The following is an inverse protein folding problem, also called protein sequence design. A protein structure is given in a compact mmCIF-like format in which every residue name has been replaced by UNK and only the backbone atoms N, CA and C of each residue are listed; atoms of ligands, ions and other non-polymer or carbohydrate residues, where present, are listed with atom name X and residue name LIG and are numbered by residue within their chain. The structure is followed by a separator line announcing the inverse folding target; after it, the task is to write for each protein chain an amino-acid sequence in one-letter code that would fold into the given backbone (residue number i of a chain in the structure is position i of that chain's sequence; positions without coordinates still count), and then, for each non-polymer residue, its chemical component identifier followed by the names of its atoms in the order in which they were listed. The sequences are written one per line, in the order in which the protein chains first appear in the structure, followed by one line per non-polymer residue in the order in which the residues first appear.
data_IF_998213472020
#
_entry.id   IF_998213472020
#
_cell.length_a   1.000
_cell.length_b   1.000
_cell.length_c   1.000
_cell.angle_alpha   90.00
_cell.angle_beta   90.00
_cell.angle_gamma   90.00
#
_symmetry.space_group_name_H-M   'P 1'
#
loop_
_entity.id
_entity.type
_entity.pdbx_description
1 polymer ?
#
# COMPACT_ATOMS: atom_id res chain seq x y z
N UNK A 1 5.14 2.76 -3.50
CA UNK A 1 4.10 2.94 -2.81
C UNK A 1 3.67 1.67 -2.49
N UNK A 2 3.38 1.36 -1.04
CA UNK A 2 2.82 0.28 -0.34
C UNK A 2 1.43 -0.36 0.12
N UNK A 3 1.23 -1.20 0.24
CA UNK A 3 -0.17 -1.84 0.20
C UNK A 3 -0.82 -2.09 1.38
N UNK A 4 -0.15 -1.33 2.70
CA UNK A 4 -1.08 -1.69 3.78
C UNK A 4 -2.78 -1.10 3.98
N UNK A 5 -2.68 -0.12 3.29
CA UNK A 5 -3.84 0.53 3.05
C UNK A 5 -4.53 0.36 1.97
N UNK A 6 -4.24 -1.13 1.36
CA UNK A 6 -5.14 -1.79 -0.20
C UNK A 6 -6.59 -2.07 0.98
N UNK A 7 -7.82 -2.30 0.50
CA UNK A 7 -8.84 -2.08 0.73
C UNK A 7 -8.90 -4.15 0.08
N UNK A 8 -9.17 -4.46 0.91
CA UNK A 8 -9.05 -6.13 0.46
C UNK A 8 -10.69 -6.72 0.60
N UNK A 9 -11.71 -5.96 0.53
CA UNK A 9 -12.83 -6.22 0.17
C UNK A 9 -13.34 -5.59 -1.41
N UNK A 10 -12.51 -5.48 -2.06
CA UNK A 10 -12.66 -4.95 -3.42
C UNK A 10 -12.34 -6.35 -4.28
N UNK A 11 -13.24 -6.77 -4.79
CA UNK A 11 -13.39 -8.29 -6.22
C UNK A 11 -12.19 -7.59 -6.80
N UNK A 12 -11.18 -8.60 -7.24
CA UNK A 12 -10.31 -8.54 -8.58
C UNK A 12 -9.02 -7.97 -7.91
N UNK A 13 -9.13 -7.26 -6.62
CA UNK A 13 -7.70 -6.57 -6.22
C UNK A 13 -6.13 -7.07 -5.88
N UNK A 14 -6.88 -8.65 -5.87
CA UNK A 14 -5.47 -9.84 -5.41
C UNK A 14 -4.38 -9.97 -5.74
N UNK A 15 -4.10 -9.74 -7.44
CA UNK A 15 -2.91 -9.79 -7.70
C UNK A 15 -2.13 -8.27 -7.33
N UNK A 16 -2.99 -6.74 -7.76
CA UNK A 16 -2.57 -5.78 -7.09
C UNK A 16 -2.29 -5.54 -5.82
N UNK A 17 -3.01 -6.47 -4.98
CA UNK A 17 -2.46 -6.43 -3.37
C UNK A 17 -1.42 -7.16 -3.09
N UNK A 18 -0.79 -8.48 -3.79
CA UNK A 18 0.30 -9.09 -4.02
C UNK A 18 1.38 -8.24 -3.68
N UNK A 19 1.21 -7.68 -5.15
CA UNK A 19 2.31 -6.69 -6.02
C UNK A 19 2.59 -5.50 -4.86
N UNK A 20 1.73 -4.88 -4.25
CA UNK A 20 1.87 -3.69 -3.21
C UNK A 20 2.57 -3.75 -1.73
N UNK A 21 1.70 -5.26 -1.31
CA UNK A 21 2.74 -5.94 -0.50
C UNK A 21 3.71 -6.57 -0.46
N UNK A 22 4.24 -7.08 -1.32
CA UNK A 22 5.51 -7.18 -2.30
C UNK A 22 6.24 -5.99 -1.75
N UNK A 23 6.20 -5.00 -2.43
CA UNK A 23 7.02 -3.57 -1.76
C UNK A 23 7.22 -4.00 -0.50
N UNK A 24 5.95 -3.95 0.68
CA UNK A 24 6.47 -3.63 1.95
C UNK A 24 7.61 -5.04 2.29
N UNK A 25 7.40 -5.91 2.10
CA UNK A 25 8.44 -7.27 2.47
C UNK A 25 9.80 -6.77 2.05
N UNK A 26 10.00 -6.13 0.82
CA UNK A 26 11.19 -5.85 -0.04
C UNK A 26 11.55 -4.94 1.19
N UNK A 27 11.05 -3.74 0.69
CA UNK A 27 11.40 -2.68 1.69
C UNK A 27 11.88 -2.63 3.65
N UNK A 28 11.09 -3.78 4.15
CA UNK A 28 11.97 -4.63 5.25
C UNK A 28 12.77 -4.84 5.20
N UNK A 29 13.05 -5.70 4.39
CA UNK A 29 13.95 -6.65 3.80
C UNK A 29 15.33 -6.01 4.31
N UNK A 30 15.45 -5.04 3.09
CA UNK A 30 16.38 -3.94 2.53
C UNK A 30 16.56 -2.73 4.21
N UNK A 31 15.46 -2.45 4.51
CA UNK A 31 16.07 -1.68 6.00
C UNK A 31 16.88 -2.60 6.64
N UNK A 32 16.58 -4.03 6.77
CA UNK A 32 17.43 -4.56 7.69
C UNK A 32 18.83 -4.93 7.07
N UNK A 33 18.90 -5.33 6.02
CA UNK A 33 20.03 -5.61 5.61
C UNK A 33 20.96 -4.26 5.47
N UNK A 34 20.42 -2.61 5.53
CA UNK A 34 21.35 -1.22 5.33
C UNK A 34 21.74 -0.96 6.88
N UNK A 35 21.01 -1.91 8.13
CA UNK A 35 21.16 -1.58 9.24
C UNK A 35 22.91 -1.15 9.60
N UNK A 36 23.30 -0.32 10.39
CA UNK A 36 24.32 0.18 11.03
C UNK A 36 25.29 0.91 9.84
N UNK A 37 24.71 1.03 8.28
CA UNK A 37 25.08 2.22 7.06
C UNK A 37 24.13 3.63 7.22
N UNK A 38 24.55 4.64 6.67
CA UNK A 38 24.01 5.99 6.62
C UNK A 38 22.97 5.77 5.60
N UNK A 39 22.60 4.84 5.05
CA UNK A 39 21.32 4.68 3.85
C UNK A 39 20.01 4.26 4.61
N UNK A 40 18.92 5.41 5.11
CA UNK A 40 17.53 5.08 5.37
C UNK A 40 16.92 4.73 3.95
N UNK A 41 15.72 3.70 4.55
CA UNK A 41 14.66 3.11 4.04
C UNK A 41 13.86 3.92 4.39
N UNK A 42 12.51 4.18 3.30
CA UNK A 42 11.31 4.51 3.46
C UNK A 42 10.66 4.21 2.66
N UNK A 43 9.35 3.77 3.07
CA UNK A 43 8.25 3.04 2.49
C UNK A 43 7.16 4.20 2.56
N UNK A 44 6.17 4.44 1.34
CA UNK A 44 5.40 5.07 0.84
C UNK A 44 3.60 4.32 0.73
N UNK A 45 3.00 4.15 2.46
CA UNK A 45 1.42 3.38 2.06
C UNK A 45 0.77 4.70 1.98
N UNK A 46 -0.06 4.86 0.68
CA UNK A 46 -1.17 5.76 0.39
C UNK A 46 -2.32 5.14 0.45
N UNK A 47 -3.36 6.08 0.63
CA UNK A 47 -5.03 5.91 0.41
C UNK A 47 -4.98 6.26 -1.00
N UNK A 48 -6.15 7.02 -0.93
CA UNK A 48 -6.32 7.96 -1.86
C UNK A 48 -5.70 9.02 -2.66
N UNK A 49 -5.09 9.17 -3.53
CA UNK A 49 -4.17 10.31 -4.13
C UNK A 49 -5.01 10.17 -5.18
N UNK A 50 -4.63 11.72 -5.33
CA UNK A 50 -5.15 12.53 -6.91
C UNK A 50 -4.26 12.42 -7.92
N UNK A 51 -4.59 10.85 -8.66
CA UNK A 51 -3.94 10.91 -9.74
C UNK A 51 -4.48 10.35 -10.90
N UNK A 52 -3.51 10.45 -12.11
CA UNK A 52 -4.32 9.75 -14.26
C UNK A 52 -4.09 8.05 -13.63
N UNK A 53 -4.10 7.55 -12.59
CA UNK A 53 -3.56 6.36 -12.43
C UNK A 53 -4.93 5.45 -12.70
N UNK A 54 -5.95 5.89 -13.00
CA UNK A 54 -7.70 5.27 -13.65
C UNK A 54 -7.40 5.24 -15.11
N UNK A 55 -7.11 6.31 -16.00
CA UNK A 55 -6.23 6.10 -16.93
C UNK A 55 -4.85 5.39 -17.46
N UNK A 56 -4.31 4.54 -16.15
CA UNK A 56 -3.31 3.96 -16.73
C UNK A 56 -3.62 2.37 -18.11
N UNK A 57 -4.77 1.89 -18.18
CA UNK A 57 -4.94 1.42 -19.21
C UNK A 57 -4.94 1.54 -20.36
N UNK A 58 -4.85 3.23 -20.84
CA UNK A 58 -4.63 3.96 -22.10
C UNK A 58 -3.57 3.72 -22.75
N UNK A 59 -2.00 2.90 -21.75
CA UNK A 59 -0.64 3.22 -21.94
C UNK A 59 -0.21 1.95 -22.11
N UNK A 60 -1.33 1.11 -22.11
CA UNK A 60 -0.52 -0.21 -22.01
C UNK A 60 -0.32 -0.75 -23.60
N UNK A 61 0.70 -1.32 -23.87
CA UNK A 61 1.32 -1.97 -24.72
C UNK A 61 0.98 -2.39 -25.57
N UNK A 62 0.92 -2.58 -26.70
CA UNK A 62 0.42 -3.82 -27.50
C UNK A 62 0.65 -5.16 -27.63
N UNK A 63 2.05 -4.99 -27.18
CA UNK A 63 2.18 -6.77 -27.09
C UNK A 63 1.82 -7.49 -25.60
N UNK A 64 0.72 -6.99 -25.26
CA UNK A 64 0.48 -6.93 -23.86
C UNK A 64 -1.21 -7.06 -23.77
N UNK A 65 -1.35 -6.83 -25.22
CA UNK A 65 -3.33 -6.67 -25.63
C UNK A 65 -3.55 -5.42 -25.31
N UNK A 66 -2.42 -4.18 -25.72
CA UNK A 66 -2.69 -2.47 -26.26
C UNK A 66 -3.97 -1.59 -24.91
N UNK A 67 -4.35 -0.90 -25.81
CA UNK A 67 -5.25 0.50 -24.46
C UNK A 67 -6.29 -0.77 -24.54
N UNK A 68 -6.47 -0.13 -23.26
CA UNK A 68 -8.04 -0.12 -22.73
C UNK A 68 -9.02 0.30 -22.03
N UNK A 69 -10.34 0.53 -21.78
CA UNK A 69 -10.94 1.28 -21.53
C UNK A 69 -11.67 0.65 -20.04
N UNK A 70 -11.39 0.79 -18.28
CA UNK A 70 -11.97 0.55 -17.29
C UNK A 70 -13.47 0.55 -17.48
N UNK A 71 -14.48 -0.78 -17.01
CA UNK A 71 -15.99 -0.28 -17.21
C UNK A 71 -16.23 0.98 -16.08
N UNK A 72 -15.74 0.69 -15.33
CA UNK A 72 -15.60 1.71 -13.54
C UNK A 72 -14.93 3.33 -13.79
N UNK A 73 -14.58 3.49 -14.97
CA UNK A 73 -13.66 4.60 -15.28
C UNK A 73 -14.44 5.88 -14.86
N UNK A 74 -15.06 5.96 -14.69
CA UNK A 74 -16.04 7.17 -13.96
C UNK A 74 -16.00 7.46 -12.77
N UNK A 75 -16.02 6.15 -12.03
CA UNK A 75 -16.16 5.80 -10.68
C UNK A 75 -14.82 6.12 -10.01
N UNK A 76 -14.12 5.50 -11.13
CA UNK A 76 -12.39 5.54 -10.40
C UNK A 76 -11.66 7.13 -10.55
N UNK A 77 -12.13 8.01 -11.40
CA UNK A 77 -11.71 9.86 -11.43
C UNK A 77 -12.73 10.39 -10.31
N UNK A 78 -14.04 9.91 -10.33
CA UNK A 78 -14.32 10.39 -9.16
C UNK A 78 -13.63 10.30 -7.36
N UNK A 79 -13.52 9.22 -7.57
CA UNK A 79 -12.97 8.42 -6.12
C UNK A 79 -11.08 9.36 -6.19
N UNK A 80 -10.63 9.14 -7.62
CA UNK A 80 -9.13 9.82 -7.38
C UNK A 80 -9.44 11.47 -7.21
N UNK A 81 -10.47 12.10 -7.59
CA UNK A 81 -10.59 13.40 -7.42
C UNK A 81 -10.57 13.49 -5.92
N UNK A 82 -11.34 13.13 -4.89
CA UNK A 82 -11.63 12.79 -3.86
C UNK A 82 -10.49 13.19 -2.70
N UNK A 83 -9.29 12.52 -3.61
CA UNK A 83 -7.62 12.19 -2.64
C UNK A 83 -6.92 13.21 -2.27
N UNK A 84 -5.86 12.96 -1.89
CA UNK A 84 -5.26 14.19 -1.57
C UNK A 84 -4.31 14.49 -2.56
N UNK A 85 -3.90 15.61 -2.56
CA UNK A 85 -3.20 16.29 -4.24
C UNK A 85 -1.60 15.23 -4.14
N UNK A 86 -1.66 15.29 -5.21
CA UNK A 86 0.12 14.52 -5.12
C UNK A 86 1.30 15.17 -4.92
N UNK A 87 1.48 16.99 -4.99
CA UNK A 87 2.01 17.78 -4.33
C UNK A 87 2.03 17.81 -3.14
N UNK A 88 0.90 17.32 -2.14
CA UNK A 88 0.62 17.18 -0.49
C UNK A 88 1.49 16.27 -0.07
N UNK A 89 0.67 14.68 -0.86
CA UNK A 89 2.13 13.12 -0.53
C UNK A 89 2.95 13.82 -0.58
N UNK A 90 3.47 13.93 -1.85
CA UNK A 90 4.81 14.59 -2.06
C UNK A 90 5.95 15.38 -0.96
N UNK A 91 5.42 16.84 -0.55
CA UNK A 91 5.51 17.56 0.63
C UNK A 91 5.74 16.30 1.69
N UNK A 92 4.82 15.70 1.79
CA UNK A 92 4.74 14.70 3.28
C UNK A 92 5.66 13.74 3.03
N UNK A 93 6.36 13.24 1.64
CA UNK A 93 7.45 11.86 2.00
C UNK A 93 8.94 12.76 1.83
N UNK A 94 8.86 14.19 1.26
CA UNK A 94 10.07 15.03 1.71
C UNK A 94 10.38 15.27 3.43
N UNK A 95 9.49 15.33 4.01
CA UNK A 95 9.56 15.49 5.12
C UNK A 95 9.64 14.13 5.97
N UNK A 96 8.90 13.18 5.77
CA UNK A 96 9.24 11.57 6.41
C UNK A 96 10.97 11.51 5.83
N UNK A 97 11.41 11.32 4.84
CA UNK A 97 12.44 11.07 4.27
C UNK A 97 13.61 12.13 5.12
N UNK A 98 13.57 13.36 5.70
CA UNK A 98 14.46 13.86 6.37
C UNK A 98 14.41 13.70 7.81
N UNK A 99 13.39 13.19 8.39
CA UNK A 99 13.02 12.14 9.72
C UNK A 99 13.46 11.17 9.67
N UNK A 100 14.25 10.32 8.62
CA UNK A 100 14.20 9.24 8.72
C UNK A 100 13.03 8.10 9.03
N UNK A 101 11.69 8.96 8.91
CA UNK A 101 10.70 7.82 8.84
C UNK A 101 10.56 6.46 8.05
N UNK A 102 10.46 5.20 8.56
CA UNK A 102 10.58 4.19 7.77
C UNK A 102 8.84 4.30 7.20
N UNK A 103 8.08 4.08 7.83
CA UNK A 103 6.54 4.06 7.39
C UNK A 103 5.76 5.43 7.08
N UNK A 104 5.47 5.75 6.16
CA UNK A 104 5.00 7.08 5.21
C UNK A 104 3.32 6.81 4.77
N UNK A 105 2.53 7.26 6.03
CA UNK A 105 0.98 7.03 5.65
C UNK A 105 0.53 8.50 5.48
N UNK A 106 0.02 8.27 4.28
CA UNK A 106 -0.32 9.90 3.88
C UNK A 106 -2.09 10.00 4.13
N UNK A 107 -2.47 8.91 4.71
CA UNK A 107 -4.08 9.11 5.33
C UNK A 107 -3.71 8.47 6.69
N UNK A 108 -3.96 9.12 8.18
CA UNK A 108 -4.02 8.83 9.29
C UNK A 108 -5.60 8.16 9.61
N UNK A 109 -6.82 8.34 9.29
CA UNK A 109 -7.57 7.57 9.13
C UNK A 109 -7.80 6.24 8.86
N UNK A 110 -7.18 5.99 7.56
CA UNK A 110 -6.79 4.22 7.35
C UNK A 110 -6.34 3.30 8.10
N UNK A 111 -5.89 4.02 9.84
CA UNK A 111 -5.14 3.40 10.64
C UNK A 111 -6.20 2.23 11.03
N UNK A 112 -7.37 1.76 11.67
CA UNK A 112 -8.27 1.42 11.78
C UNK A 112 -8.40 -0.31 11.04
N UNK A 113 -8.36 -0.38 9.95
CA UNK A 113 -7.87 -0.84 8.80
C UNK A 113 -6.85 -1.81 8.88
N UNK A 114 -5.51 -1.27 9.55
CA UNK A 114 -4.65 -2.05 9.47
C UNK A 114 -4.34 -2.31 11.11
N UNK A 115 -4.93 -1.92 12.03
CA UNK A 115 -5.20 -2.63 13.38
C UNK A 115 -6.22 -3.83 13.20
N UNK A 116 -7.23 -3.28 12.70
CA UNK A 116 -8.47 -4.62 12.75
C UNK A 116 -7.42 -5.90 12.16
N UNK A 117 -6.32 -5.54 10.46
CA UNK A 117 -6.03 -7.02 10.06
C UNK A 117 -4.76 -7.51 11.05
N UNK A 118 -4.01 -6.58 11.48
CA UNK A 118 -2.82 -6.95 13.20
C UNK A 118 -4.13 -8.16 13.74
N UNK A 119 -5.20 -7.73 14.64
CA UNK A 119 -5.85 -8.58 15.48
C UNK A 119 -5.94 -9.42 14.88
N UNK A 120 -6.41 -9.48 13.47
CA UNK A 120 -6.80 -10.94 12.84
C UNK A 120 -5.95 -12.00 13.01
N UNK A 121 -4.30 -10.99 12.85
CA UNK A 121 -3.15 -12.51 13.19
C UNK A 121 -2.75 -12.68 14.21
N UNK A 122 -2.94 -11.52 15.01
CA UNK A 122 -2.64 -12.11 16.36
C UNK A 122 -3.76 -13.36 17.31
N UNK A 123 -4.77 -12.76 16.85
CA UNK A 123 -5.84 -14.26 17.33
C UNK A 123 -5.59 -15.52 16.53
N UNK A 124 -4.76 -15.75 15.32
CA UNK A 124 -3.74 -16.63 14.73
C UNK A 124 -3.34 -17.67 15.52
N UNK A 125 -2.19 -16.32 16.02
CA UNK A 125 -0.85 -16.41 17.41
C UNK A 125 -1.63 -17.32 18.55
N UNK A 126 -2.98 -16.95 18.71
CA UNK A 126 -3.49 -17.17 19.84
C UNK A 126 -4.04 -18.64 19.92
N UNK A 127 -4.53 -18.77 19.02
CA UNK A 127 -5.13 -20.34 18.73
C UNK A 127 -4.29 -20.93 17.74
N UNK A 128 -3.30 -21.07 17.61
CA UNK A 128 -1.78 -22.13 17.75
C UNK A 128 -1.26 -22.06 19.15
N UNK A 129 -1.40 -21.05 20.15
CA UNK A 129 -0.41 -21.66 21.35
C UNK A 129 -1.41 -22.21 22.21
N UNK A 130 -3.12 -21.97 22.08
CA UNK A 130 -3.89 -22.50 22.59
C UNK A 130 -3.78 -24.47 22.25
N UNK A 131 -3.39 -24.44 20.69
CA UNK A 131 -3.25 -25.91 20.32
C UNK A 131 -2.22 -26.70 20.92
N UNK A 132 -0.78 -25.97 20.48
CA UNK A 132 0.38 -26.67 21.69
C UNK A 132 0.50 -27.03 22.73
N UNK A 133 -0.20 -26.16 23.43
CA UNK A 133 -0.53 -26.35 24.81
C UNK A 133 -1.69 -27.51 25.30
N UNK A 134 -2.23 -27.69 24.03
CA UNK A 134 -3.22 -28.92 24.57
C UNK A 134 -2.50 -30.00 24.21
N UNK A 135 -1.63 -30.88 23.51
CA UNK A 135 -0.97 -31.61 23.17
C UNK A 135 0.77 -31.43 23.60
#
# INVERSE_FOLDING_TARGET
MAGLQVNPHIPGIGAYAMTKHGVIALSEALAMELRGSHIGVSVLCPAQVETTLHDSGRRRPERFGGSYQRADLNQARARSASGLSADAVGEHVVHAIRNNEYFIFSHPEARGRVEERHARMMAGFDAAARYVGAH
#
